data_IF_456672649732
#
_entry.id   IF_456672649732
#
_cell.length_a   1.000
_cell.length_b   1.000
_cell.length_c   1.000
_cell.angle_alpha   90.00
_cell.angle_beta   90.00
_cell.angle_gamma   90.00
#
_symmetry.space_group_name_H-M   'P 1'
#
loop_
_entity.id
_entity.type
_entity.pdbx_description
1 polymer ?
#
# COMPACT_ATOMS: atom_id res chain seq x y z
N UNK A 1 17.28 -1.10 -7.84
CA UNK A 1 17.15 0.26 -6.91
C UNK A 1 18.31 0.07 -5.73
N UNK A 2 19.33 -0.32 -5.76
CA UNK A 2 20.23 -0.26 -4.71
C UNK A 2 19.84 1.22 -3.99
N UNK A 3 20.20 0.80 -2.72
CA UNK A 3 20.19 1.83 -1.47
C UNK A 3 19.46 3.02 -1.12
N UNK A 4 18.05 2.66 -1.86
CA UNK A 4 16.74 3.27 -2.12
C UNK A 4 16.19 2.83 -0.61
N UNK A 5 15.48 3.37 0.38
CA UNK A 5 14.94 2.91 1.80
C UNK A 5 13.37 3.04 1.18
N UNK A 6 12.80 1.71 1.44
CA UNK A 6 11.29 1.75 1.03
C UNK A 6 10.67 0.76 2.16
N UNK A 7 9.76 2.08 2.63
CA UNK A 7 8.82 1.10 3.58
C UNK A 7 7.81 0.89 2.76
N UNK A 8 7.49 -0.37 3.37
CA UNK A 8 5.63 -1.73 2.80
C UNK A 8 5.27 -1.25 3.64
N UNK A 9 4.14 -1.07 3.56
CA UNK A 9 2.50 -1.30 5.02
C UNK A 9 1.98 -2.29 4.28
N UNK A 10 1.97 -2.94 5.47
CA UNK A 10 1.03 -4.15 4.88
C UNK A 10 2.05 -5.28 3.90
N UNK A 11 2.80 -5.64 4.48
CA UNK A 11 4.11 -6.52 3.55
C UNK A 11 4.12 -7.60 3.39
N UNK A 12 2.83 -8.09 4.07
CA UNK A 12 2.49 -9.60 4.92
C UNK A 12 1.46 -9.85 3.73
N UNK A 13 0.69 -8.93 2.78
CA UNK A 13 -0.69 -9.41 2.07
C UNK A 13 -0.14 -9.52 1.06
N UNK A 14 -0.86 -9.91 0.18
CA UNK A 14 -0.69 -10.86 -1.23
C UNK A 14 0.12 -9.49 -2.25
N UNK A 15 -0.49 -8.54 -1.96
CA UNK A 15 0.38 -7.20 -2.82
C UNK A 15 1.62 -6.96 -2.48
N UNK A 16 1.27 -6.94 -1.13
CA UNK A 16 2.09 -6.30 -0.47
C UNK A 16 3.87 -6.86 -0.53
N UNK A 17 3.76 -8.56 -0.16
CA UNK A 17 5.04 -9.55 -0.30
C UNK A 17 5.10 -9.73 -1.89
N UNK A 18 3.93 -9.65 -2.92
CA UNK A 18 4.76 -9.37 -4.08
C UNK A 18 5.72 -8.72 -4.70
N UNK A 19 5.02 -7.39 -4.20
CA UNK A 19 5.97 -5.78 -3.95
C UNK A 19 7.83 -6.27 -3.63
N UNK A 20 7.57 -6.70 -2.09
CA UNK A 20 8.29 -6.81 -1.56
C UNK A 20 9.85 -7.89 -1.77
N UNK A 21 9.24 -8.98 -2.31
CA UNK A 21 10.15 -9.75 -3.28
C UNK A 21 10.53 -9.06 -4.16
N UNK A 22 9.59 -8.70 -4.70
CA UNK A 22 10.65 -7.62 -6.21
C UNK A 22 11.45 -6.89 -6.00
N UNK A 23 11.43 -5.66 -4.93
CA UNK A 23 12.62 -4.87 -4.29
C UNK A 23 13.30 -5.39 -3.81
N UNK A 24 13.44 -6.63 -3.14
CA UNK A 24 14.48 -7.63 -2.73
C UNK A 24 15.91 -7.40 -3.54
N UNK A 25 15.05 -8.37 -5.10
CA UNK A 25 15.35 -8.54 -6.11
C UNK A 25 16.35 -7.31 -7.08
N UNK A 26 15.72 -6.20 -6.24
CA UNK A 26 16.44 -4.84 -6.84
C UNK A 26 17.51 -4.38 -5.97
N UNK A 27 17.83 -4.94 -4.81
CA UNK A 27 18.54 -4.48 -3.92
C UNK A 27 18.62 -3.58 -3.17
N UNK A 28 16.95 -2.86 -3.11
CA UNK A 28 16.65 -1.70 -2.29
C UNK A 28 16.81 -2.00 -0.48
N UNK A 29 16.75 -1.46 0.09
CA UNK A 29 16.83 -1.38 1.49
C UNK A 29 15.60 -0.94 2.02
N UNK A 30 14.84 -2.17 2.75
CA UNK A 30 13.25 -2.49 2.83
C UNK A 30 12.84 -2.48 4.62
N UNK A 31 12.11 -1.66 4.65
CA UNK A 31 11.41 -1.45 6.11
C UNK A 31 9.87 -1.88 6.11
N UNK A 32 9.41 -3.37 6.25
CA UNK A 32 8.68 -4.13 6.45
C UNK A 32 7.58 -4.19 7.34
N UNK A 33 6.63 -3.50 7.06
CA UNK A 33 5.32 -3.17 8.15
C UNK A 33 3.85 -4.18 8.10
N UNK A 34 3.56 -5.03 8.62
CA UNK A 34 2.66 -5.72 9.05
C UNK A 34 2.57 -5.64 10.84
N UNK A 35 1.12 -6.46 11.02
CA UNK A 35 0.57 -6.38 13.06
C UNK A 35 1.38 -7.75 13.26
N UNK A 36 1.93 -8.98 12.70
CA UNK A 36 2.38 -9.85 13.22
C UNK A 36 3.20 -9.99 12.42
N UNK A 37 4.63 -9.85 14.09
CA UNK A 37 6.06 -10.17 13.30
C UNK A 37 6.52 -11.58 13.11
N UNK A 38 5.56 -12.81 13.37
CA UNK A 38 6.31 -14.13 12.56
C UNK A 38 5.62 -13.64 11.30
N UNK A 39 4.69 -13.08 11.14
CA UNK A 39 4.45 -13.32 8.93
C UNK A 39 5.25 -12.06 8.81
N UNK A 40 6.39 -11.29 9.29
CA UNK A 40 7.11 -10.02 9.01
C UNK A 40 8.20 -11.15 8.58
N UNK A 41 9.27 -12.30 9.94
CA UNK A 41 10.27 -13.39 9.85
C UNK A 41 10.02 -14.20 8.64
N UNK A 42 9.04 -14.91 8.51
CA UNK A 42 8.50 -15.94 7.63
C UNK A 42 8.82 -15.08 6.39
N UNK A 43 7.92 -13.90 6.02
CA UNK A 43 8.32 -13.56 4.77
C UNK A 43 9.73 -12.98 4.51
N UNK A 44 10.84 -11.89 5.18
CA UNK A 44 11.93 -11.83 5.56
C UNK A 44 12.81 -13.17 5.27
N UNK A 45 12.76 -14.29 5.86
CA UNK A 45 13.02 -15.38 5.51
C UNK A 45 13.02 -16.10 3.74
N UNK A 46 12.36 -15.55 3.36
CA UNK A 46 11.49 -15.99 1.77
C UNK A 46 12.39 -15.13 0.96
N UNK A 47 13.21 -14.16 1.27
CA UNK A 47 13.32 -13.16 0.47
C UNK A 47 14.77 -13.44 -0.85
N UNK A 48 14.79 -12.84 -1.12
CA UNK A 48 16.07 -13.24 -2.29
C UNK A 48 17.35 -12.29 -1.57
N UNK A 49 17.39 -11.91 -0.78
CA UNK A 49 18.69 -10.97 -0.35
C UNK A 49 19.93 -11.68 -0.14
N UNK A 50 21.24 -11.00 -0.65
CA UNK A 50 22.58 -11.82 -0.15
C UNK A 50 22.77 -10.86 1.44
N UNK A 51 21.82 -10.13 1.34
CA UNK A 51 22.39 -9.07 3.27
C UNK A 51 21.19 -9.33 4.03
N UNK A 52 20.86 -9.78 4.92
CA UNK A 52 19.31 -9.41 5.54
C UNK A 52 19.61 -7.93 6.47
N UNK A 53 20.51 -7.42 6.44
CA UNK A 53 20.95 -5.83 7.23
C UNK A 53 20.45 -5.11 6.39
N UNK A 54 19.68 -5.39 5.06
CA UNK A 54 19.19 -4.62 4.77
C UNK A 54 17.34 -4.35 4.37
N UNK A 55 17.21 -5.44 5.65
CA UNK A 55 15.74 -5.56 5.88
C UNK A 55 15.51 -5.19 7.03
N UNK A 56 14.26 -4.41 7.75
CA UNK A 56 13.99 -3.85 8.86
C UNK A 56 12.74 -4.48 9.49
N UNK A 57 12.34 -5.67 9.97
CA UNK A 57 11.01 -5.80 10.62
C UNK A 57 10.42 -4.99 11.36
N UNK A 58 9.10 -4.18 11.31
CA UNK A 58 8.38 -3.10 12.32
C UNK A 58 7.09 -3.96 12.41
N UNK A 59 6.81 -4.95 13.29
CA UNK A 59 5.53 -4.85 13.89
C UNK A 59 4.69 -4.06 14.22
N UNK A 60 3.54 -3.16 13.56
CA UNK A 60 2.84 -1.99 13.27
C UNK A 60 1.20 -2.21 12.96
N UNK A 61 0.19 -1.69 13.89
CA UNK A 61 -0.66 -1.61 13.83
C UNK A 61 -0.97 -0.08 13.12
N UNK A 62 -1.48 -0.10 11.96
CA UNK A 62 -1.47 1.86 11.03
C UNK A 62 -2.59 2.50 11.40
N UNK A 63 -3.61 1.43 12.59
CA UNK A 63 -4.81 2.18 12.92
C UNK A 63 -4.18 2.77 14.36
N UNK A 64 -2.77 3.11 14.44
CA UNK A 64 -2.16 3.51 15.34
C UNK A 64 -1.78 4.71 15.47
N UNK A 65 -2.19 5.89 15.36
CA UNK A 65 -0.49 7.17 15.19
C UNK A 65 0.88 7.02 15.76
N UNK A 66 0.70 6.56 16.82
CA UNK A 66 1.87 6.27 17.83
C UNK A 66 3.13 5.22 17.54
N UNK A 67 2.33 4.10 16.74
CA UNK A 67 2.82 2.86 15.99
C UNK A 67 3.43 3.19 14.55
N UNK A 68 3.00 4.24 13.92
CA UNK A 68 3.01 4.85 12.75
C UNK A 68 4.19 5.59 12.92
N UNK A 69 4.18 6.58 14.04
CA UNK A 69 5.17 7.12 14.06
C UNK A 69 6.47 6.41 14.26
N UNK A 70 6.32 5.62 15.15
CA UNK A 70 7.42 4.65 15.77
C UNK A 70 8.11 3.91 14.02
N UNK A 71 7.29 3.26 13.52
CA UNK A 71 8.04 2.92 12.35
C UNK A 71 8.56 3.77 11.74
N UNK A 72 8.13 5.24 10.87
CA UNK A 72 8.95 5.75 10.33
C UNK A 72 10.00 6.35 11.08
N UNK A 73 9.98 6.61 12.20
CA UNK A 73 11.22 6.99 13.16
C UNK A 73 12.26 5.74 13.27
N UNK A 74 12.22 4.24 13.28
CA UNK A 74 12.87 3.24 13.25
C UNK A 74 13.53 3.27 11.62
N UNK A 75 12.59 3.35 10.86
CA UNK A 75 13.15 3.49 9.46
C UNK A 75 14.18 4.38 9.18
N UNK A 76 14.40 5.47 9.60
CA UNK A 76 15.30 6.74 9.78
C UNK A 76 16.23 6.38 10.63
N UNK A 77 15.89 5.94 11.71
CA UNK A 77 17.33 5.78 12.76
C UNK A 77 18.04 4.29 12.24
N UNK A 78 17.61 3.42 11.41
CA UNK A 78 18.77 2.84 10.38
C UNK A 78 19.13 2.66 9.41
N UNK A 79 18.30 3.75 8.93
CA UNK A 79 18.51 4.31 7.06
C UNK A 79 19.35 5.48 7.01
N UNK A 80 18.66 6.22 7.57
CA UNK A 80 18.86 7.90 7.42
C UNK A 80 18.16 8.48 6.45
N UNK A 81 17.24 7.39 6.24
CA UNK A 81 15.80 8.11 5.03
C UNK A 81 14.97 7.67 4.90
N UNK A 82 13.79 7.95 4.28
CA UNK A 82 12.51 7.32 3.32
C UNK A 82 12.60 7.62 1.83
N UNK A 83 13.19 7.02 1.11
CA UNK A 83 12.77 7.29 -0.15
C UNK A 83 10.99 6.90 -0.84
N UNK A 84 10.71 6.03 -0.23
CA UNK A 84 9.74 5.65 -0.95
C UNK A 84 8.51 4.78 0.10
N UNK A 85 7.13 4.88 0.09
CA UNK A 85 6.49 5.17 1.01
C UNK A 85 5.32 3.86 0.06
N UNK A 86 5.50 2.54 0.48
CA UNK A 86 4.11 1.64 -0.43
C UNK A 86 3.22 1.40 0.92
N UNK A 87 2.09 2.17 0.68
CA UNK A 87 0.83 1.43 1.14
C UNK A 87 -0.01 0.44 0.75
N UNK A 88 0.34 -0.81 0.85
CA UNK A 88 -0.52 -2.23 0.54
C UNK A 88 -1.21 -2.84 1.61
N UNK A 89 -1.29 -2.00 2.59
CA UNK A 89 -2.35 -2.50 4.03
C UNK A 89 -3.87 -2.21 3.48
N UNK A 90 -5.03 -2.89 3.61
CA UNK A 90 -6.06 -2.76 3.35
C UNK A 90 -7.03 -3.90 3.33
N UNK A 91 -8.27 -3.86 3.78
CA UNK A 91 -9.42 -5.07 4.22
C UNK A 91 -10.51 -4.81 3.33
N UNK A 92 -11.35 -5.63 2.99
CA UNK A 92 -12.60 -5.84 2.48
C UNK A 92 -14.06 -6.42 3.51
N UNK A 93 -14.72 -5.43 3.70
CA UNK A 93 -16.11 -5.86 3.87
C UNK A 93 -17.10 -5.50 3.21
N UNK A 94 -17.57 -6.89 2.47
CA UNK A 94 -18.45 -6.51 1.57
C UNK A 94 -20.16 -7.24 1.81
N UNK A 95 -20.86 -6.51 2.15
CA UNK A 95 -22.38 -7.10 2.59
C UNK A 95 -23.29 -5.98 2.34
N UNK A 96 -24.78 -6.72 1.95
CA UNK A 96 -25.75 -5.63 1.50
C UNK A 96 -25.70 -4.38 2.77
N UNK A 97 -26.17 -3.03 2.09
CA UNK A 97 -26.22 -1.98 2.91
C UNK A 97 -26.61 -1.81 3.92
N UNK A 98 -28.07 -2.66 3.99
CA UNK A 98 -28.84 -3.11 5.59
C UNK A 98 -28.13 -3.85 6.51
N UNK A 99 -27.06 -4.42 5.71
CA UNK A 99 -26.47 -5.34 7.08
C UNK A 99 -25.22 -4.71 7.25
N UNK A 100 -24.93 -3.80 7.12
CA UNK A 100 -23.34 -3.06 6.75
C UNK A 100 -23.38 -2.72 8.30
N UNK A 101 -23.18 -2.83 9.48
CA UNK A 101 -23.30 -2.47 10.72
C UNK A 101 -21.90 -1.20 11.00
N UNK A 102 -22.43 -0.31 12.28
CA UNK A 102 -21.38 1.14 12.71
C UNK A 102 -20.27 0.15 12.74
N UNK A 103 -20.14 -0.87 13.07
CA UNK A 103 -18.45 -1.64 13.64
C UNK A 103 -17.76 -1.79 12.26
N UNK A 104 -18.84 -2.14 11.18
CA UNK A 104 -18.19 -2.98 10.30
C UNK A 104 -17.40 -0.88 9.11
N UNK A 105 -18.68 0.27 9.14
CA UNK A 105 -17.71 1.14 8.42
C UNK A 105 -16.87 1.61 9.39
N UNK A 106 -16.57 1.60 10.89
CA UNK A 106 -15.62 2.03 11.30
C UNK A 106 -14.60 1.40 11.37
N UNK A 107 -14.23 -0.09 11.24
CA UNK A 107 -13.37 -1.18 10.69
C UNK A 107 -12.50 -0.92 9.59
N UNK A 108 -13.54 -0.09 8.31
CA UNK A 108 -13.16 -0.13 7.22
C UNK A 108 -12.72 1.27 7.07
N UNK A 109 -13.24 2.25 7.95
CA UNK A 109 -12.42 3.86 7.56
C UNK A 109 -11.52 3.60 8.56
N UNK A 110 -10.89 2.73 9.78
CA UNK A 110 -9.70 3.17 10.96
C UNK A 110 -8.54 2.29 9.81
N UNK A 111 -8.92 1.48 9.07
CA UNK A 111 -7.96 0.75 8.76
C UNK A 111 -7.48 1.25 7.12
N UNK A 112 -8.64 1.23 6.42
CA UNK A 112 -8.40 1.84 4.71
C UNK A 112 -7.98 3.42 4.77
N UNK A 113 -8.89 3.82 5.38
CA UNK A 113 -8.59 5.53 5.22
C UNK A 113 -7.59 6.53 6.60
N UNK A 114 -8.14 5.99 7.94
CA UNK A 114 -6.92 7.17 8.52
C UNK A 114 -5.85 6.02 8.80
N UNK A 115 -5.51 4.60 8.96
CA UNK A 115 -3.90 4.18 8.64
C UNK A 115 -3.12 4.42 7.42
N UNK A 116 -4.31 4.79 6.20
CA UNK A 116 -3.44 5.41 4.89
C UNK A 116 -3.09 6.82 5.07
N UNK A 117 -3.84 7.29 5.72
CA UNK A 117 -3.81 8.77 5.72
C UNK A 117 -2.29 9.25 7.34
N UNK A 118 -2.80 8.10 8.23
CA UNK A 118 -1.17 8.57 8.83
C UNK A 118 0.07 8.34 8.46
N UNK A 119 0.28 7.06 8.01
CA UNK A 119 1.41 6.32 7.23
C UNK A 119 1.87 7.63 6.11
N UNK A 120 0.94 7.87 5.20
CA UNK A 120 1.32 9.10 4.53
C UNK A 120 1.63 9.95 4.99
N UNK A 121 1.18 10.82 5.93
CA UNK A 121 1.22 11.97 6.32
C UNK A 121 3.09 12.03 7.31
N UNK A 122 2.93 11.06 8.12
CA UNK A 122 4.28 10.65 8.68
C UNK A 122 5.21 10.30 7.87
N UNK A 123 5.23 9.53 6.50
CA UNK A 123 5.97 9.62 5.45
C UNK A 123 7.01 10.72 5.15
N UNK A 124 5.70 11.91 5.15
CA UNK A 124 5.48 12.72 4.34
C UNK A 124 6.68 13.82 4.68
N UNK A 125 6.46 14.04 6.57
CA UNK A 125 6.98 14.78 7.14
C UNK A 125 9.20 14.45 6.86
N UNK A 126 9.19 13.12 6.87
CA UNK A 126 10.52 12.89 6.85
C UNK A 126 11.03 13.15 5.65
N UNK A 127 9.79 12.36 4.39
CA UNK A 127 10.16 13.50 2.77
C UNK A 127 10.52 14.68 2.42
N UNK A 128 9.52 15.31 3.04
CA UNK A 128 9.42 17.16 3.29
C UNK A 128 11.02 17.38 3.86
N UNK A 129 11.53 17.07 4.73
CA UNK A 129 12.72 17.25 5.40
C UNK A 129 13.84 17.22 3.80
N UNK A 130 13.64 16.12 3.40
CA UNK A 130 14.74 15.33 2.42
C UNK A 130 14.91 16.42 1.28
N UNK A 131 13.34 17.22 1.26
CA UNK A 131 13.24 17.41 -0.52
C UNK A 131 13.17 16.75 -1.55
N UNK A 132 12.84 15.08 -1.24
CA UNK A 132 12.45 13.86 -2.12
C UNK A 132 11.85 13.03 -1.49
N UNK A 133 10.94 12.11 -2.25
CA UNK A 133 9.98 10.84 -1.80
C UNK A 133 8.80 10.64 -2.46
N UNK A 134 8.55 9.51 -2.52
CA UNK A 134 7.33 8.85 -3.49
C UNK A 134 6.10 8.14 -2.68
N UNK A 135 5.30 8.78 -2.95
CA UNK A 135 4.26 7.97 -1.74
C UNK A 135 3.19 7.09 -2.95
N UNK A 136 3.37 5.64 -2.34
CA UNK A 136 2.52 4.70 -3.78
C UNK A 136 1.32 4.21 -2.94
N UNK A 137 0.12 4.61 -3.46
CA UNK A 137 -0.89 4.20 -2.68
C UNK A 137 -1.80 3.37 -3.31
N UNK A 138 -2.16 1.52 -2.86
CA UNK A 138 -2.70 1.14 -3.05
C UNK A 138 -3.90 1.33 -2.92
N UNK A 139 -5.02 1.33 -3.86
CA UNK A 139 -6.48 2.04 -3.55
C UNK A 139 -7.77 0.68 -3.90
N UNK A 140 -6.90 0.31 -5.29
CA UNK A 140 -8.19 -0.46 -5.73
C UNK A 140 -9.15 -0.42 -6.61
N UNK A 141 -9.52 -0.62 -7.71
CA UNK A 141 -10.88 -0.24 -8.63
C UNK A 141 -11.68 0.55 -8.11
N UNK A 142 -12.24 0.04 -7.01
CA UNK A 142 -13.40 0.67 -6.40
C UNK A 142 -12.79 1.86 -5.14
N UNK A 143 -11.77 2.70 -5.06
CA UNK A 143 -11.44 3.91 -5.57
C UNK A 143 -12.12 4.70 -6.68
N UNK A 144 -12.08 4.52 -7.43
CA UNK A 144 -13.25 4.84 -9.14
C UNK A 144 -14.57 4.67 -9.09
N UNK A 145 -14.69 3.09 -9.11
CA UNK A 145 -16.11 2.78 -9.41
C UNK A 145 -16.85 2.18 -8.31
N UNK A 146 -17.68 2.19 -8.08
CA UNK A 146 -18.99 1.53 -7.01
C UNK A 146 -19.39 0.30 -7.78
N UNK A 147 -19.46 -0.65 -6.22
CA UNK A 147 -19.96 -1.79 -6.58
C UNK A 147 -20.86 -2.10 -5.54
N UNK A 148 -22.17 -2.77 -5.81
CA UNK A 148 -23.35 -3.54 -5.10
C UNK A 148 -22.51 -4.28 -4.13
N UNK A 149 -23.22 -4.03 -2.41
CA UNK A 149 -22.57 -4.63 -1.49
C UNK A 149 -20.42 -3.94 -0.84
N UNK A 150 -20.94 -3.10 -1.68
CA UNK A 150 -18.99 -2.48 -1.08
C UNK A 150 -19.47 -0.83 -0.95
N UNK A 151 -20.28 -0.85 -0.19
CA UNK A 151 -20.78 0.90 0.31
C UNK A 151 -19.61 1.40 1.29
N UNK A 152 -19.72 0.58 2.01
CA UNK A 152 -18.28 1.19 3.57
C UNK A 152 -16.83 0.93 3.02
N UNK A 153 -16.42 -0.13 2.04
CA UNK A 153 -15.27 -0.42 1.89
C UNK A 153 -15.31 1.02 0.34
N UNK A 154 -15.96 1.00 -0.27
CA UNK A 154 -15.94 2.04 -1.65
C UNK A 154 -15.65 3.32 -0.89
N UNK A 155 -16.51 3.63 0.07
CA UNK A 155 -16.40 4.78 1.04
C UNK A 155 -15.19 5.28 1.48
N UNK A 156 -14.26 4.11 2.33
CA UNK A 156 -13.32 4.32 2.68
C UNK A 156 -12.30 4.28 1.25
N UNK A 157 -12.32 3.72 0.06
CA UNK A 157 -11.00 3.99 -0.76
C UNK A 157 -11.01 5.22 -1.54
N UNK A 158 -12.62 5.61 -1.68
CA UNK A 158 -12.86 7.18 -2.30
C UNK A 158 -12.05 7.96 -1.20
N UNK A 159 -12.45 8.37 -0.40
CA UNK A 159 -11.41 8.65 0.94
C UNK A 159 -9.91 8.63 0.86
N UNK A 160 -8.97 7.93 0.50
CA UNK A 160 -7.79 8.31 0.39
C UNK A 160 -7.61 8.60 -1.02
N UNK A 161 -8.27 8.39 -1.76
CA UNK A 161 -8.10 9.40 -3.09
C UNK A 161 -8.07 10.74 -2.79
N UNK A 162 -9.19 10.89 -2.15
CA UNK A 162 -9.41 12.64 -2.21
C UNK A 162 -7.92 13.06 -1.40
N UNK A 163 -8.24 12.55 -0.21
CA UNK A 163 -6.69 13.03 0.67
C UNK A 163 -5.28 13.18 -0.29
N UNK A 164 -5.09 11.35 -0.72
CA UNK A 164 -4.28 11.84 -1.56
C UNK A 164 -4.08 13.06 -2.47
N UNK A 165 -4.94 13.01 -3.34
CA UNK A 165 -4.80 14.74 -4.26
C UNK A 165 -4.54 15.69 -3.56
N UNK A 166 -4.96 15.64 -2.35
CA UNK A 166 -4.95 17.41 -1.75
C UNK A 166 -3.25 17.28 -1.31
N UNK A 167 -2.84 16.23 -0.72
CA UNK A 167 -1.27 16.37 -0.45
C UNK A 167 -0.56 16.39 -1.54
N UNK A 168 -0.62 15.59 -2.31
CA UNK A 168 -0.18 15.39 -3.64
C UNK A 168 0.51 16.77 -4.38
N UNK A 169 -0.79 17.95 -4.00
CA UNK A 169 -0.60 19.32 -4.45
C UNK A 169 0.26 20.38 -3.28
N UNK A 170 0.04 19.66 -2.42
CA UNK A 170 0.63 20.58 -1.06
C UNK A 170 1.85 20.30 -1.04
N UNK A 171 2.27 18.90 -1.40
CA UNK A 171 3.94 18.69 -1.09
C UNK A 171 4.78 18.13 -2.44
N UNK A 172 3.86 18.67 -3.53
CA UNK A 172 5.20 18.55 -4.82
C UNK A 172 5.93 19.78 -5.28
N UNK A 173 5.99 20.92 -4.10
CA UNK A 173 6.82 21.86 -4.04
C UNK A 173 7.99 21.94 -3.36
N UNK A 174 7.91 20.16 -2.28
CA UNK A 174 8.85 19.29 -1.65
C UNK A 174 9.29 18.51 -2.43
N UNK A 175 9.44 18.28 -3.82
CA UNK A 175 10.15 16.96 -4.48
C UNK A 175 9.10 15.66 -4.24
N UNK A 176 8.33 15.78 -3.57
CA UNK A 176 7.23 14.92 -3.36
C UNK A 176 6.16 14.07 -4.12
N UNK A 177 6.51 12.77 -5.04
CA UNK A 177 5.58 12.17 -5.51
C UNK A 177 4.77 11.46 -5.20
N UNK A 178 3.16 11.31 -6.01
CA UNK A 178 2.44 10.35 -5.61
C UNK A 178 1.63 9.47 -6.83
N UNK A 179 1.77 8.39 -6.65
CA UNK A 179 1.16 7.54 -7.34
C UNK A 179 0.11 6.44 -6.84
N UNK A 180 -1.39 6.50 -7.42
CA UNK A 180 -2.17 5.97 -6.73
C UNK A 180 -2.52 4.65 -7.75
N UNK A 181 -2.55 3.63 -7.23
CA UNK A 181 -2.88 1.87 -7.92
C UNK A 181 -4.28 1.80 -7.94
N UNK A 182 -5.23 1.89 -9.54
CA UNK A 182 -6.31 1.34 -9.10
C UNK A 182 -6.21 -0.43 -9.65
N UNK A 183 -6.22 -1.22 -8.73
CA UNK A 183 -5.96 -2.80 -9.38
C UNK A 183 -7.55 -3.08 -9.28
N UNK A 184 -8.26 -3.71 -10.19
CA UNK A 184 -8.95 -4.76 -10.26
C UNK A 184 -9.05 -5.65 -9.47
N UNK A 185 -10.03 -7.09 -9.60
CA UNK A 185 -9.52 -8.31 -8.60
C UNK A 185 -8.21 -8.44 -8.53
N UNK A 186 -7.14 -9.06 -7.67
CA UNK A 186 -5.93 -9.81 -7.14
C UNK A 186 -6.16 -10.35 -6.76
N UNK A 187 -5.58 -11.90 -7.05
CA UNK A 187 -5.44 -12.97 -6.50
C UNK A 187 -4.58 -12.88 -5.42
N UNK A 188 -5.47 -12.87 -3.97
CA UNK A 188 -4.70 -12.61 -2.49
C UNK A 188 -5.84 -13.08 -1.71
N UNK A 189 -5.17 -13.98 -0.41
CA UNK A 189 -5.73 -13.62 1.30
C UNK A 189 -7.20 -12.26 1.05
N UNK A 190 -7.23 -11.73 0.51
CA UNK A 190 -8.01 -10.33 0.88
C UNK A 190 -10.04 -11.32 0.26
N UNK A 191 -9.18 -11.89 -0.47
CA UNK A 191 -11.02 -12.64 -0.49
C UNK A 191 -10.72 -13.95 0.43
N UNK A 192 -10.09 -14.18 1.19
CA UNK A 192 -10.50 -15.71 1.96
C UNK A 192 -11.29 -15.05 3.31
N UNK A 193 -11.87 -13.97 3.37
CA UNK A 193 -12.32 -12.61 4.47
C UNK A 193 -13.81 -12.56 3.97
N UNK A 194 -13.86 -12.46 2.24
CA UNK A 194 -15.03 -11.81 1.66
C UNK A 194 -16.23 -13.30 1.28
N UNK A 195 -17.16 -12.64 1.91
CA UNK A 195 -18.28 -14.07 1.77
C UNK A 195 -18.90 -13.80 0.14
N UNK A 196 -18.31 -13.16 -1.07
CA UNK A 196 -18.50 -13.42 -2.06
C UNK A 196 -18.04 -14.56 -3.08
N UNK A 197 -18.76 -15.40 -3.86
CA UNK A 197 -17.98 -16.32 -4.76
C UNK A 197 -17.83 -15.65 -5.66
N UNK A 198 -16.36 -15.62 -5.88
CA UNK A 198 -15.35 -15.27 -7.13
C UNK A 198 -14.65 -16.03 -7.80
N UNK A 199 -14.19 -15.76 -8.99
CA UNK A 199 -13.40 -16.54 -9.90
C UNK A 199 -12.16 -16.07 -9.70
N UNK A 200 -11.22 -16.40 -8.54
CA UNK A 200 -10.01 -16.29 -8.75
C UNK A 200 -9.18 -16.57 -9.49
N UNK A 201 -9.42 -17.74 -10.58
CA UNK A 201 -8.22 -17.60 -11.32
C UNK A 201 -8.61 -16.58 -12.62
N UNK A 202 -9.43 -15.82 -13.08
CA UNK A 202 -9.77 -14.45 -13.94
C UNK A 202 -9.24 -13.27 -12.84
N UNK A 203 -8.35 -13.42 -11.89
CA UNK A 203 -8.10 -12.52 -11.38
C UNK A 203 -6.52 -11.81 -11.63
N UNK A 204 -6.13 -10.78 -11.41
CA UNK A 204 -4.76 -10.34 -11.47
C UNK A 204 -3.97 -10.95 -10.70
N UNK A 205 -3.20 -11.37 -11.16
CA UNK A 205 -1.80 -12.25 -10.18
C UNK A 205 -1.37 -11.02 -9.13
N UNK A 206 -0.80 -11.60 -7.95
CA UNK A 206 0.21 -10.33 -7.49
C UNK A 206 1.26 -9.79 -8.10
N UNK A 207 1.81 -10.60 -9.12
CA UNK A 207 2.87 -10.42 -9.77
C UNK A 207 2.98 -9.17 -11.03
N UNK A 208 1.44 -9.19 -11.39
CA UNK A 208 1.17 -7.86 -12.03
C UNK A 208 1.07 -6.89 -11.13
N UNK A 209 0.18 -6.64 -10.05
CA UNK A 209 0.59 -5.29 -9.04
C UNK A 209 1.95 -4.95 -8.84
N UNK A 210 2.97 -5.96 -8.56
CA UNK A 210 4.03 -5.88 -8.02
C UNK A 210 5.19 -5.07 -9.31
N UNK A 211 4.44 -5.62 -10.38
CA UNK A 211 5.24 -4.93 -11.79
C UNK A 211 4.86 -3.62 -12.25
N UNK A 212 3.21 -3.39 -11.69
CA UNK A 212 3.25 -2.18 -11.88
C UNK A 212 3.46 -1.09 -10.84
N UNK A 213 4.47 -1.30 -9.80
CA UNK A 213 4.74 -0.65 -8.65
C UNK A 213 5.97 -0.57 -9.12
N UNK A 214 6.72 -1.54 -9.39
CA UNK A 214 8.16 -1.45 -10.11
C UNK A 214 8.23 0.01 -11.30
N UNK A 215 7.12 -0.26 -12.01
CA UNK A 215 7.03 0.52 -13.16
C UNK A 215 7.15 1.96 -12.94
N UNK A 216 6.09 2.31 -11.62
CA UNK A 216 5.85 3.84 -11.49
C UNK A 216 7.68 4.19 -10.66
N UNK A 217 7.91 3.39 -9.99
CA UNK A 217 9.33 3.68 -9.04
C UNK A 217 10.59 3.83 -9.88
N UNK A 218 10.61 2.88 -11.34
CA UNK A 218 11.46 3.27 -12.49
C UNK A 218 11.37 4.24 -13.08
N UNK A 219 9.89 4.90 -13.27
CA UNK A 219 9.73 5.90 -14.24
C UNK A 219 10.99 7.32 -14.41
N UNK A 220 11.25 8.18 -15.55
CA UNK A 220 11.97 8.60 -15.58
C UNK A 220 12.27 9.92 -14.24
N UNK A 221 12.84 10.36 -13.44
CA UNK A 221 13.27 11.30 -12.06
C UNK A 221 12.18 12.17 -12.44
N UNK A 222 11.71 13.03 -13.50
CA UNK A 222 11.02 14.43 -14.26
C UNK A 222 9.94 13.50 -14.43
N UNK A 223 9.14 12.14 -14.51
CA UNK A 223 8.06 11.92 -14.87
C UNK A 223 7.29 11.45 -13.53
N UNK A 224 5.86 11.21 -13.55
CA UNK A 224 5.40 11.04 -12.30
C UNK A 224 4.15 10.12 -12.79
N UNK A 225 4.50 8.96 -12.70
CA UNK A 225 2.75 8.28 -13.37
C UNK A 225 1.84 8.04 -12.03
N UNK A 226 0.84 9.20 -12.42
CA UNK A 226 0.49 9.97 -11.50
C UNK A 226 -1.20 8.76 -10.61
N UNK A 227 -1.55 8.35 -11.92
CA UNK A 227 -3.17 6.85 -11.99
C UNK A 227 -2.06 5.80 -12.89
N UNK A 228 -2.36 4.82 -11.95
CA UNK A 228 -2.27 3.32 -12.75
C UNK A 228 -3.40 2.53 -12.79
N UNK A 229 -4.08 2.48 -13.78
CA UNK A 229 -5.34 1.46 -13.67
C UNK A 229 -5.32 0.05 -14.26
N UNK A 230 -5.42 -1.02 -13.76
CA UNK A 230 -5.06 -2.22 -14.32
C UNK A 230 -6.46 -3.26 -13.50
N UNK A 231 -6.85 -3.79 -14.81
CA UNK A 231 -8.18 -4.68 -14.23
C UNK A 231 -7.70 -5.65 -14.96
N UNK A 232 -8.47 -7.30 -14.49
CA UNK A 232 -8.71 -8.38 -14.82
C UNK A 232 -9.54 -8.27 -16.52
N UNK A 233 -8.95 -8.85 -17.69
CA UNK A 233 -9.64 -8.91 -18.74
C UNK A 233 -11.39 -9.31 -18.78
N UNK A 234 -11.39 -10.03 -17.90
CA UNK A 234 -12.54 -10.93 -17.42
C UNK A 234 -14.11 -9.76 -16.87
N UNK A 235 -13.46 -8.48 -16.16
CA UNK A 235 -14.04 -7.67 -15.16
C UNK A 235 -14.16 -6.25 -15.42
N UNK A 236 -14.04 -5.70 -16.48
CA UNK A 236 -14.06 -4.47 -16.64
C UNK A 236 -14.78 -2.83 -15.93
N UNK A 237 -14.47 -2.29 -15.33
CA UNK A 237 -15.29 -0.82 -15.07
C UNK A 237 -14.46 0.15 -15.77
N UNK A 238 -15.15 0.96 -16.70
CA UNK A 238 -15.08 1.87 -17.29
C UNK A 238 -15.22 3.32 -16.82
#
# INVERSE_FOLDING_TARGET
MPDKVIVVVGATGGIGSAVTHQLAKEGANLVLAARQSDHLATLTSQLPMANLEQVLNVPTDITDPAQVETLMQKAVDKFGQIDVLINAAGAGILKQYNKITSADLEAMLDLNLKGSFYTCQAAAEVMKSQKSGHICNIIGILGKHSMAMASAYCASKFGVVGFSKCMADELKRFGIKFTLFYFGGVDSPFWDNVSLKVDRKKMLTPQTAANAVLFALRADPQAVPMEINIQPESHLFF
#
